data_IF_864312224751
#
_entry.id   IF_864312224751
#
_cell.length_a   1.000
_cell.length_b   1.000
_cell.length_c   1.000
_cell.angle_alpha   90.00
_cell.angle_beta   90.00
_cell.angle_gamma   90.00
#
_symmetry.space_group_name_H-M   'P 1'
#
loop_
_entity.id
_entity.type
_entity.pdbx_description
1 polymer ?
#
# COMPACT_ATOMS: atom_id res chain seq x y z
N UNK A 1 -37.24 -28.40 41.57
CA UNK A 1 -37.24 -27.63 40.36
C UNK A 1 -37.44 -26.15 40.07
N UNK A 2 -37.19 -25.58 41.62
CA UNK A 2 -36.88 -24.18 41.33
C UNK A 2 -35.64 -23.63 41.23
N UNK A 3 -34.47 -24.21 41.80
CA UNK A 3 -33.47 -24.07 41.55
C UNK A 3 -32.55 -23.48 40.01
N UNK A 4 -33.73 -24.95 38.76
CA UNK A 4 -32.85 -24.71 37.65
C UNK A 4 -33.62 -23.68 37.37
N UNK A 5 -34.91 -23.31 37.52
CA UNK A 5 -35.39 -22.55 36.79
C UNK A 5 -34.78 -20.95 36.85
N UNK A 6 -34.37 -20.62 38.09
CA UNK A 6 -33.62 -19.41 38.64
C UNK A 6 -32.13 -19.20 37.98
N UNK A 7 -31.58 -20.26 37.48
CA UNK A 7 -29.84 -20.17 37.13
C UNK A 7 -30.54 -20.18 35.52
N UNK A 8 -31.50 -20.72 35.14
CA UNK A 8 -31.78 -20.25 33.45
C UNK A 8 -32.19 -18.88 33.09
N UNK A 9 -33.21 -18.27 33.98
CA UNK A 9 -33.21 -17.05 34.18
C UNK A 9 -31.92 -15.98 34.57
N UNK A 10 -30.77 -16.36 34.94
CA UNK A 10 -29.93 -15.54 35.34
C UNK A 10 -28.86 -16.03 33.71
N UNK A 11 -29.07 -17.06 34.08
CA UNK A 11 -28.28 -17.44 32.42
C UNK A 11 -28.58 -16.81 31.10
N UNK A 12 -29.94 -16.48 30.66
CA UNK A 12 -30.65 -15.70 30.00
C UNK A 12 -29.96 -14.02 30.06
N UNK A 13 -30.07 -13.71 31.30
CA UNK A 13 -29.43 -12.01 31.69
C UNK A 13 -27.98 -11.74 31.38
N UNK A 14 -27.21 -13.00 31.37
CA UNK A 14 -25.85 -12.99 31.33
C UNK A 14 -25.70 -12.68 30.10
N UNK A 15 -26.18 -13.65 29.28
CA UNK A 15 -26.67 -14.03 27.79
C UNK A 15 -27.13 -13.08 26.91
N UNK A 16 -27.83 -12.18 27.36
CA UNK A 16 -28.23 -10.88 26.79
C UNK A 16 -26.95 -9.67 26.72
N UNK A 17 -26.58 -9.68 28.29
CA UNK A 17 -25.71 -8.57 28.71
C UNK A 17 -23.71 -9.17 27.92
N UNK A 18 -23.66 -10.03 27.09
CA UNK A 18 -22.77 -10.81 26.69
C UNK A 18 -22.67 -10.33 25.13
N UNK A 19 -24.27 -10.02 24.40
CA UNK A 19 -24.45 -9.82 23.53
C UNK A 19 -24.61 -8.68 23.25
N UNK A 20 -24.71 -7.82 24.19
CA UNK A 20 -24.35 -6.00 24.01
C UNK A 20 -23.27 -5.86 24.20
N UNK A 21 -22.40 -7.08 25.02
CA UNK A 21 -20.95 -6.55 25.45
C UNK A 21 -19.90 -6.83 23.33
N UNK A 22 -20.52 -7.86 23.24
CA UNK A 22 -19.94 -7.98 21.56
C UNK A 22 -20.25 -7.07 20.35
N UNK A 23 -21.92 -6.51 20.73
CA UNK A 23 -22.21 -5.13 19.67
C UNK A 23 -21.20 -4.64 20.06
N UNK A 24 -21.38 -3.92 21.30
CA UNK A 24 -20.22 -2.60 21.63
C UNK A 24 -18.56 -2.82 20.87
N UNK A 25 -17.84 -3.95 21.54
CA UNK A 25 -16.61 -4.27 21.06
C UNK A 25 -16.43 -4.70 19.30
N UNK A 26 -18.07 -4.98 18.66
CA UNK A 26 -18.04 -4.76 17.18
C UNK A 26 -17.78 -3.09 16.71
N UNK A 27 -18.54 -2.52 16.90
CA UNK A 27 -18.82 -0.66 16.79
C UNK A 27 -17.81 -0.21 17.21
N UNK A 28 -16.93 -0.57 18.33
CA UNK A 28 -15.26 0.15 18.52
C UNK A 28 -13.94 -0.25 17.45
N UNK A 29 -14.48 -1.66 16.91
CA UNK A 29 -13.82 -2.25 16.25
C UNK A 29 -13.93 -1.31 14.66
N UNK A 30 -15.05 -1.90 13.80
CA UNK A 30 -15.82 -0.73 12.71
C UNK A 30 -14.99 0.19 13.10
N UNK A 31 -15.37 0.89 13.92
CA UNK A 31 -14.81 3.07 13.87
C UNK A 31 -13.08 2.95 14.11
N UNK A 32 -12.49 2.18 14.66
CA UNK A 32 -11.15 1.49 14.55
C UNK A 32 -10.43 1.39 13.13
N UNK A 33 -11.38 0.38 12.42
CA UNK A 33 -10.78 0.30 11.02
C UNK A 33 -10.88 1.77 10.52
N UNK A 34 -12.48 2.32 10.32
CA UNK A 34 -12.78 3.17 9.92
C UNK A 34 -11.28 4.79 9.52
N UNK A 35 -11.33 4.75 11.17
CA UNK A 35 -10.26 6.10 11.08
C UNK A 35 -8.48 5.71 10.40
N UNK A 36 -8.51 3.98 10.48
CA UNK A 36 -7.15 3.71 9.82
C UNK A 36 -7.27 3.93 8.55
N UNK A 37 -8.17 3.40 8.05
CA UNK A 37 -8.68 3.36 6.53
C UNK A 37 -8.98 4.25 6.18
N UNK A 38 -9.34 5.90 6.74
CA UNK A 38 -9.93 6.89 6.33
C UNK A 38 -8.63 7.91 6.12
N UNK A 39 -7.40 7.51 6.84
CA UNK A 39 -6.13 8.15 6.79
C UNK A 39 -5.22 7.47 5.58
N UNK A 40 -5.63 6.17 5.06
CA UNK A 40 -4.57 5.73 3.83
C UNK A 40 -4.27 6.18 2.92
N UNK A 41 -4.83 7.13 2.25
CA UNK A 41 -4.35 7.66 1.11
C UNK A 41 -3.34 8.67 1.36
N UNK A 42 -3.34 8.96 2.95
CA UNK A 42 -2.11 10.79 2.85
C UNK A 42 -1.24 10.64 3.28
N UNK A 43 -0.58 9.09 3.78
CA UNK A 43 0.79 7.89 4.24
C UNK A 43 1.36 8.06 3.09
N UNK A 44 0.53 7.24 2.94
CA UNK A 44 0.97 5.97 0.82
C UNK A 44 1.24 6.78 -0.08
N UNK A 45 2.25 8.02 0.15
CA UNK A 45 3.18 9.05 -0.61
C UNK A 45 2.25 9.56 -2.41
N UNK A 46 0.94 9.27 -2.16
CA UNK A 46 -0.14 9.96 -3.09
C UNK A 46 0.03 11.24 -2.81
N UNK A 47 0.95 12.03 -2.89
CA UNK A 47 0.75 13.49 -2.95
C UNK A 47 0.01 13.52 -4.18
N UNK A 48 -1.65 14.61 -3.81
CA UNK A 48 -2.33 14.97 -5.06
C UNK A 48 -1.55 16.12 -5.66
N UNK A 49 -0.36 16.29 -5.29
CA UNK A 49 0.46 17.75 -6.15
C UNK A 49 1.56 16.96 -6.76
N UNK A 50 2.08 16.08 -7.20
CA UNK A 50 2.95 15.65 -8.16
C UNK A 50 1.86 15.43 -9.30
N UNK A 51 2.52 16.14 -10.27
CA UNK A 51 2.11 15.93 -12.09
C UNK A 51 2.05 14.68 -12.00
N UNK A 52 1.07 14.06 -12.65
CA UNK A 52 1.01 12.94 -13.52
C UNK A 52 1.90 12.56 -14.39
N UNK A 53 3.13 13.52 -14.53
CA UNK A 53 3.89 13.76 -15.85
C UNK A 53 4.91 14.32 -15.45
N UNK A 54 6.43 13.92 -14.29
CA UNK A 54 7.77 14.88 -14.40
C UNK A 54 8.20 14.83 -15.90
N UNK A 55 8.59 15.79 -16.22
CA UNK A 55 9.32 15.73 -17.39
C UNK A 55 10.58 15.19 -17.26
N UNK A 56 11.19 14.57 -18.02
CA UNK A 56 13.25 14.38 -17.44
C UNK A 56 13.67 15.27 -16.87
N UNK A 57 13.43 16.71 -18.06
CA UNK A 57 14.20 17.92 -16.54
C UNK A 57 13.84 17.97 -15.34
N UNK A 58 12.62 18.16 -15.06
CA UNK A 58 12.15 18.30 -13.71
C UNK A 58 12.86 17.02 -12.80
N UNK A 59 12.86 16.03 -13.23
CA UNK A 59 13.57 15.19 -12.80
C UNK A 59 15.03 15.26 -12.36
N UNK A 60 15.88 16.07 -13.31
CA UNK A 60 17.36 15.84 -13.29
C UNK A 60 17.63 17.57 -12.23
N UNK A 61 16.52 18.19 -12.16
CA UNK A 61 16.57 19.84 -11.44
C UNK A 61 16.04 19.03 -10.25
N UNK A 62 15.64 18.08 -9.79
CA UNK A 62 15.32 17.29 -8.25
C UNK A 62 16.46 16.71 -7.60
N UNK A 63 17.12 15.70 -8.90
CA UNK A 63 18.53 14.93 -8.45
C UNK A 63 19.80 15.29 -8.35
N UNK A 64 20.33 16.95 -9.01
CA UNK A 64 20.88 17.63 -9.09
C UNK A 64 21.95 18.23 -8.11
N UNK A 65 21.08 18.52 -7.06
CA UNK A 65 21.30 18.94 -5.28
C UNK A 65 21.93 17.48 -4.50
N UNK A 66 21.35 16.21 -5.36
CA UNK A 66 21.54 14.99 -4.56
C UNK A 66 22.81 14.29 -4.83
N UNK A 67 23.53 14.40 -5.93
CA UNK A 67 24.68 14.47 -7.03
C UNK A 67 24.43 13.18 -7.68
N UNK A 68 23.05 12.17 -7.67
CA UNK A 68 22.55 11.98 -8.41
C UNK A 68 22.27 12.09 -9.66
N UNK A 69 22.52 10.67 -10.91
CA UNK A 69 22.69 11.17 -12.14
C UNK A 69 21.14 10.67 -13.08
N UNK A 70 20.49 10.91 -13.68
CA UNK A 70 18.89 11.26 -13.57
C UNK A 70 18.80 9.80 -14.80
N UNK A 71 19.59 9.44 -15.44
CA UNK A 71 19.51 8.53 -16.09
C UNK A 71 20.73 7.67 -15.77
N UNK A 72 20.38 6.44 -14.89
CA UNK A 72 20.70 5.23 -15.27
C UNK A 72 22.32 5.09 -15.95
N UNK A 73 23.27 4.75 -15.46
CA UNK A 73 24.17 4.54 -16.41
C UNK A 73 24.21 2.89 -16.64
N UNK A 74 23.81 2.67 -18.26
CA UNK A 74 23.82 1.50 -18.70
C UNK A 74 24.64 1.01 -19.03
N UNK A 75 25.77 0.01 -18.11
CA UNK A 75 26.93 -0.43 -18.74
C UNK A 75 26.70 -1.57 -19.79
N UNK A 76 26.69 -0.75 -21.33
CA UNK A 76 26.68 -2.06 -22.14
C UNK A 76 27.91 -2.26 -22.10
N UNK A 77 27.55 -3.49 -21.87
CA UNK A 77 28.41 -5.13 -22.05
C UNK A 77 29.18 -4.70 -23.41
N UNK A 78 30.64 -4.01 -23.29
CA UNK A 78 31.22 -3.97 -24.27
C UNK A 78 32.09 -5.67 -24.71
N UNK A 79 31.19 -6.31 -25.54
CA UNK A 79 31.41 -7.53 -25.68
C UNK A 79 33.20 -7.35 -27.17
N UNK A 80 34.19 -7.21 -26.58
CA UNK A 80 35.11 -7.16 -27.48
C UNK A 80 35.49 -7.65 -28.81
N UNK A 81 34.76 -6.59 -29.87
CA UNK A 81 35.88 -6.88 -30.89
C UNK A 81 35.62 -8.12 -32.22
N UNK A 82 35.08 -7.93 -32.86
CA UNK A 82 35.91 -8.53 -34.39
C UNK A 82 35.34 -9.80 -35.44
N UNK A 83 34.56 -9.96 -35.76
CA UNK A 83 35.38 -10.46 -37.30
C UNK A 83 34.05 -9.43 -38.34
N UNK A 84 34.55 -9.18 -39.18
CA UNK A 84 34.24 -8.61 -40.37
C UNK A 84 33.22 -9.75 -41.37
N UNK A 85 31.80 -9.45 -41.69
CA UNK A 85 31.77 -9.76 -43.10
C UNK A 85 30.20 -8.91 -43.36
N UNK A 86 30.76 -7.79 -44.68
CA UNK A 86 29.93 -7.43 -45.18
C UNK A 86 29.41 -8.36 -46.15
N UNK A 87 27.84 -8.26 -46.33
CA UNK A 87 27.36 -8.85 -47.56
C UNK A 87 25.90 -8.10 -47.62
N UNK A 88 26.28 -6.94 -48.50
CA UNK A 88 25.52 -6.32 -49.68
C UNK A 88 24.36 -6.29 -50.06
N UNK A 89 23.64 -5.37 -50.70
CA UNK A 89 22.58 -4.70 -50.92
C UNK A 89 21.54 -6.11 -51.94
N UNK A 90 20.78 -5.59 -52.12
CA UNK A 90 19.38 -5.90 -53.00
C UNK A 90 18.62 -7.39 -52.72
N UNK A 91 17.61 -7.23 -52.53
CA UNK A 91 16.20 -7.37 -52.98
C UNK A 91 14.96 -6.90 -52.79
#
# INVERSE_FOLDING_TARGET
>A
MAASEERKLELERKKQKLAEMNKDKRRREEERCRMLLGRSPLENGALPALPKTISQKDLEDILKPLGIPAQPHIERLVTPTGVASNAVCDC
#
